data_IF_149000573868
#
_entry.id   IF_149000573868
#
_cell.length_a   1.000
_cell.length_b   1.000
_cell.length_c   1.000
_cell.angle_alpha   90.00
_cell.angle_beta   90.00
_cell.angle_gamma   90.00
#
_symmetry.space_group_name_H-M   'P 1'
#
loop_
_entity.id
_entity.type
_entity.pdbx_description
1 polymer ?
#
# COMPACT_ATOMS: atom_id res chain seq x y z
N UNK A 1 -29.70 19.23 -45.19
CA UNK A 1 -30.15 17.75 -44.07
C UNK A 1 -28.87 16.62 -45.08
N UNK A 2 -28.01 16.24 -43.94
CA UNK A 2 -26.94 14.91 -43.96
C UNK A 2 -26.15 15.48 -42.53
N UNK A 3 -26.45 14.77 -41.44
CA UNK A 3 -25.65 14.88 -39.97
C UNK A 3 -24.42 13.94 -40.29
N UNK A 4 -23.32 14.39 -39.60
CA UNK A 4 -21.68 13.80 -40.02
C UNK A 4 -21.17 13.79 -38.58
N UNK A 5 -21.80 13.77 -37.28
CA UNK A 5 -21.15 13.78 -36.16
C UNK A 5 -20.10 12.43 -35.76
N UNK A 6 -18.74 12.74 -35.44
CA UNK A 6 -18.54 11.39 -34.59
C UNK A 6 -17.74 10.53 -35.53
N UNK A 7 -16.30 9.98 -34.85
CA UNK A 7 -15.86 10.54 -33.78
C UNK A 7 -14.64 9.91 -33.87
N UNK A 8 -14.25 10.58 -32.69
CA UNK A 8 -12.27 11.31 -32.51
C UNK A 8 -11.72 9.77 -32.33
N UNK A 9 -10.32 9.50 -32.22
CA UNK A 9 -9.82 8.74 -31.84
C UNK A 9 -9.51 7.93 -31.19
N UNK A 10 -9.34 6.38 -31.09
CA UNK A 10 -9.49 5.50 -29.76
C UNK A 10 -7.86 5.61 -29.41
N UNK A 11 -7.95 6.22 -29.33
CA UNK A 11 -6.07 6.28 -28.35
C UNK A 11 -6.80 5.56 -26.93
N UNK A 12 -5.77 4.36 -27.08
CA UNK A 12 -4.98 3.90 -25.79
C UNK A 12 -4.80 4.64 -25.13
N UNK A 13 -4.86 6.06 -24.53
CA UNK A 13 -4.24 6.69 -23.88
C UNK A 13 -4.58 5.87 -21.76
N UNK A 14 -3.17 5.62 -21.90
CA UNK A 14 -3.39 4.70 -20.77
C UNK A 14 -4.15 5.41 -19.38
N UNK A 15 -5.40 4.25 -19.23
CA UNK A 15 -6.29 4.35 -18.00
C UNK A 15 -5.68 3.62 -16.97
N UNK A 16 -4.88 5.19 -15.62
CA UNK A 16 -4.36 4.52 -14.90
C UNK A 16 -4.59 3.08 -14.43
N UNK A 17 -4.12 1.90 -13.99
CA UNK A 17 -4.88 0.81 -13.62
C UNK A 17 -5.61 1.18 -11.86
N UNK A 18 -6.32 0.94 -12.31
CA UNK A 18 -7.04 1.40 -10.71
C UNK A 18 -6.84 1.01 -9.32
N UNK A 19 -6.54 2.44 -8.57
CA UNK A 19 -6.79 2.53 -7.22
C UNK A 19 -6.10 1.86 -6.13
N UNK A 20 -5.79 0.58 -5.93
CA UNK A 20 -5.25 -0.46 -5.45
C UNK A 20 -5.05 -2.02 -6.01
N UNK A 21 -4.27 -2.52 -4.88
CA UNK A 21 -4.04 -3.99 -5.85
C UNK A 21 -3.81 -4.76 -4.87
N UNK A 22 -4.65 -6.54 -4.03
CA UNK A 22 -4.72 -6.96 -3.74
C UNK A 22 -3.67 -8.14 -3.80
N UNK A 23 -2.41 -8.69 -2.97
CA UNK A 23 -1.76 -9.62 -3.21
C UNK A 23 -1.41 -10.29 -2.05
N UNK A 24 -1.15 -11.63 -2.29
CA UNK A 24 -0.86 -12.40 -1.14
C UNK A 24 0.51 -11.85 -0.60
N UNK A 25 0.36 -12.41 0.86
CA UNK A 25 1.71 -12.11 1.72
C UNK A 25 2.90 -12.99 1.49
N UNK A 26 2.83 -14.07 0.61
CA UNK A 26 4.03 -15.03 0.22
C UNK A 26 4.99 -14.19 -0.82
N UNK A 27 4.06 -13.58 -1.60
CA UNK A 27 4.94 -13.03 -2.81
C UNK A 27 5.38 -11.97 -2.59
N UNK A 28 5.41 -11.25 -1.82
CA UNK A 28 5.73 -10.10 -1.28
C UNK A 28 6.92 -10.08 -1.08
N UNK A 29 7.64 -8.82 -1.09
CA UNK A 29 9.41 -8.59 -1.45
C UNK A 29 9.28 -8.03 0.46
N UNK A 30 10.32 -8.69 0.86
CA UNK A 30 10.76 -8.28 2.57
C UNK A 30 10.50 -7.30 3.01
N UNK A 31 10.76 -6.26 2.31
CA UNK A 31 10.56 -4.75 2.52
C UNK A 31 9.20 -4.28 2.70
N UNK A 32 8.41 -5.07 2.40
CA UNK A 32 6.68 -4.67 2.91
C UNK A 32 6.12 -5.40 4.27
N UNK A 33 7.08 -6.64 4.42
CA UNK A 33 6.77 -6.87 5.93
C UNK A 33 7.71 -5.92 6.65
N UNK A 34 9.07 -5.86 6.89
CA UNK A 34 9.45 -4.81 7.87
C UNK A 34 8.90 -3.83 7.95
N UNK A 35 8.38 -3.34 6.61
CA UNK A 35 7.38 -1.93 6.97
C UNK A 35 6.01 -1.85 7.79
N UNK A 36 5.41 -3.28 7.70
CA UNK A 36 4.29 -3.72 8.88
C UNK A 36 4.85 -4.07 9.99
N UNK A 37 6.08 -4.52 10.56
CA UNK A 37 6.73 -4.25 11.61
C UNK A 37 7.10 -3.00 12.15
N UNK A 38 7.97 -2.41 11.86
CA UNK A 38 8.00 -1.13 12.25
C UNK A 38 6.87 -0.57 13.19
N UNK A 39 5.59 -0.47 11.64
CA UNK A 39 4.37 0.22 12.10
C UNK A 39 4.12 -0.45 13.79
N UNK A 40 4.11 -2.00 13.96
CA UNK A 40 3.42 -2.73 15.10
C UNK A 40 4.22 -2.71 16.08
N UNK A 41 5.44 -2.05 16.12
CA UNK A 41 6.73 -1.58 17.06
C UNK A 41 6.04 -0.12 17.52
N UNK A 42 5.57 0.55 16.45
CA UNK A 42 5.45 1.89 17.31
C UNK A 42 3.99 2.11 17.27
N UNK A 43 3.04 1.17 17.14
CA UNK A 43 1.64 1.43 17.70
C UNK A 43 1.84 0.93 18.79
N UNK A 44 2.31 -0.41 19.19
CA UNK A 44 2.64 -1.45 20.40
C UNK A 44 2.79 -0.83 21.57
N UNK A 45 3.98 0.66 21.49
CA UNK A 45 4.74 1.68 22.16
C UNK A 45 6.28 0.68 22.74
N UNK A 46 6.61 -0.18 21.77
CA UNK A 46 7.30 -1.03 22.12
C UNK A 46 9.05 -0.21 22.06
N UNK A 47 9.02 0.74 21.16
CA UNK A 47 9.79 1.85 20.68
C UNK A 47 9.26 3.17 20.91
N UNK A 48 10.00 4.48 21.16
CA UNK A 48 10.00 5.93 21.30
C UNK A 48 9.77 6.20 19.69
N UNK A 49 10.13 6.51 19.03
CA UNK A 49 10.49 6.79 18.12
C UNK A 49 10.98 5.84 16.47
N UNK A 50 10.82 6.29 15.43
CA UNK A 50 10.53 5.78 14.31
C UNK A 50 12.10 5.13 14.10
N UNK A 51 13.26 5.84 14.48
CA UNK A 51 14.78 5.66 14.30
C UNK A 51 15.38 4.34 14.79
N UNK A 52 14.51 4.20 16.58
CA UNK A 52 14.96 3.29 17.28
C UNK A 52 14.11 1.50 15.95
N UNK A 53 12.66 2.11 15.84
CA UNK A 53 12.03 1.27 15.12
C UNK A 53 13.06 0.01 14.05
N UNK A 54 12.92 1.45 13.29
CA UNK A 54 13.99 1.03 11.51
C UNK A 54 15.13 0.46 12.23
N UNK A 55 15.94 0.92 13.00
CA UNK A 55 17.12 -0.06 13.30
C UNK A 55 17.06 -1.70 13.75
N UNK A 56 16.03 -1.79 14.79
CA UNK A 56 15.59 -2.76 15.03
C UNK A 56 15.27 -3.74 14.14
N UNK A 57 14.60 -3.35 13.35
CA UNK A 57 13.91 -3.78 11.82
C UNK A 57 14.88 -4.18 10.68
N UNK A 58 16.06 -3.61 11.11
CA UNK A 58 17.20 -3.79 10.04
C UNK A 58 16.77 -2.91 8.65
N UNK A 59 15.97 -2.00 8.44
CA UNK A 59 15.47 -0.89 7.33
C UNK A 59 15.91 0.32 7.68
N UNK A 60 16.21 1.25 6.56
CA UNK A 60 16.46 2.44 5.88
C UNK A 60 15.27 3.15 6.43
N UNK A 61 15.82 4.85 7.25
CA UNK A 61 14.42 5.67 7.22
C UNK A 61 13.56 5.82 5.87
N UNK A 62 14.43 5.73 5.10
CA UNK A 62 14.08 6.58 3.64
C UNK A 62 13.00 5.65 2.77
N UNK A 63 13.70 4.12 3.54
CA UNK A 63 12.51 2.88 2.94
C UNK A 63 11.36 3.05 3.39
N UNK A 64 11.24 3.03 4.94
CA UNK A 64 10.15 3.06 5.37
C UNK A 64 9.40 4.66 5.15
N UNK A 65 9.70 5.76 5.11
CA UNK A 65 8.74 7.05 4.57
C UNK A 65 8.37 6.78 2.94
N UNK A 66 9.21 5.97 1.83
CA UNK A 66 8.40 5.61 1.05
C UNK A 66 6.79 4.97 0.80
N UNK A 67 7.32 4.22 2.00
CA UNK A 67 5.82 2.65 1.65
C UNK A 67 4.99 2.93 2.92
N UNK A 68 5.63 4.00 3.92
CA UNK A 68 4.89 4.55 5.12
C UNK A 68 3.05 4.49 5.06
N UNK A 69 3.13 5.32 3.61
CA UNK A 69 1.35 5.63 3.85
C UNK A 69 0.65 4.87 2.96
N UNK A 70 2.02 4.19 1.47
CA UNK A 70 0.98 3.03 0.99
C UNK A 70 0.89 1.56 1.27
N UNK A 71 1.57 0.83 2.27
CA UNK A 71 1.55 -0.34 2.66
C UNK A 71 0.55 -0.62 4.41
N UNK A 72 -0.58 -1.16 3.90
CA UNK A 72 -0.98 -1.49 5.37
C UNK A 72 -1.58 -2.70 5.08
N UNK A 73 -2.45 -3.11 6.69
CA UNK A 73 -2.57 -4.87 6.43
C UNK A 73 -4.44 -4.40 5.75
N UNK A 74 -4.92 -5.38 5.19
CA UNK A 74 -6.30 -5.33 4.74
C UNK A 74 -7.21 -5.72 6.00
N UNK A 75 -7.40 -4.77 6.55
CA UNK A 75 -9.05 -4.85 7.81
C UNK A 75 -10.39 -5.40 6.34
N UNK A 76 -10.52 -6.35 7.24
CA UNK A 76 -11.67 -7.27 6.63
C UNK A 76 -13.06 -6.73 7.21
N UNK A 77 -13.70 -6.20 6.82
CA UNK A 77 -14.96 -5.14 7.46
C UNK A 77 -15.72 -6.39 7.73
N UNK A 78 -15.86 -7.98 7.00
CA UNK A 78 -17.13 -8.68 7.35
C UNK A 78 -17.09 -9.80 8.74
N UNK A 79 -15.17 -9.51 8.68
CA UNK A 79 -15.26 -10.51 10.35
C UNK A 79 -14.88 -9.77 11.28
N UNK A 80 -15.48 -8.61 11.61
CA UNK A 80 -15.58 -7.93 12.94
C UNK A 80 -16.74 -8.04 13.02
N UNK A 81 -18.13 -8.22 12.50
CA UNK A 81 -19.51 -8.52 12.42
C UNK A 81 -20.09 -9.44 12.87
N UNK A 82 -19.25 -10.84 12.98
CA UNK A 82 -19.46 -11.88 13.32
C UNK A 82 -19.03 -12.20 14.93
N UNK A 83 -18.84 -11.29 16.19
CA UNK A 83 -18.74 -11.88 17.14
C UNK A 83 -19.94 -11.24 18.37
#
# INVERSE_FOLDING_TARGET
MADGMGSRGLGLAGKPISEYLLIKADVLPEVFNNVMEVKALLQTGQVASVNEAVKQVGMSRSAFYKYRDSVQAWQDPIAVDSL
#
